data_IF_449779184312
#
_entry.id   IF_449779184312
#
_cell.length_a   1.000
_cell.length_b   1.000
_cell.length_c   1.000
_cell.angle_alpha   90.00
_cell.angle_beta   90.00
_cell.angle_gamma   90.00
#
_symmetry.space_group_name_H-M   'P 1'
#
loop_
_entity.id
_entity.type
_entity.pdbx_description
1 polymer ?
#
# COMPACT_ATOMS: atom_id res chain seq x y z
N UNK A 1 14.52 13.37 -21.15
CA UNK A 1 12.78 12.67 -20.76
C UNK A 1 12.12 14.11 -21.28
N UNK A 2 11.12 13.17 -22.31
CA UNK A 2 10.34 14.19 -23.63
C UNK A 2 9.35 15.11 -22.83
N UNK A 3 8.88 15.15 -21.05
CA UNK A 3 8.33 15.76 -20.15
C UNK A 3 8.74 16.60 -19.38
N UNK A 4 10.15 16.70 -19.36
CA UNK A 4 10.72 17.31 -18.40
C UNK A 4 10.57 18.81 -18.73
N UNK A 5 10.09 20.44 -17.62
CA UNK A 5 9.65 21.29 -18.01
C UNK A 5 8.93 21.39 -18.63
N UNK A 6 7.74 20.64 -18.73
CA UNK A 6 6.65 21.09 -19.04
C UNK A 6 5.45 20.60 -18.44
N UNK A 7 3.94 20.91 -18.72
CA UNK A 7 3.01 20.41 -17.96
C UNK A 7 2.62 19.23 -18.33
N UNK A 8 2.16 18.34 -17.54
CA UNK A 8 1.86 16.68 -17.87
C UNK A 8 0.43 16.91 -17.73
N UNK A 9 -0.63 16.27 -18.75
CA UNK A 9 -1.62 15.54 -18.51
C UNK A 9 -2.11 14.48 -17.78
N UNK A 10 -2.62 14.23 -16.90
CA UNK A 10 -2.39 12.48 -16.58
C UNK A 10 -3.98 12.45 -15.31
N UNK A 11 -3.73 11.07 -15.09
CA UNK A 11 -5.00 11.00 -14.27
C UNK A 11 -4.77 10.76 -12.79
N UNK A 12 -5.75 11.78 -12.21
CA UNK A 12 -6.15 11.63 -10.46
C UNK A 12 -7.16 11.68 -10.24
N UNK A 13 -7.26 11.26 -8.69
CA UNK A 13 -8.65 10.89 -8.19
C UNK A 13 -8.88 12.46 -7.10
N UNK A 14 -9.54 13.30 -7.73
CA UNK A 14 -10.33 14.41 -6.78
C UNK A 14 -11.16 14.21 -6.34
N UNK A 15 -10.77 14.88 -4.58
CA UNK A 15 -12.20 15.13 -3.74
C UNK A 15 -12.13 16.78 -3.97
N UNK A 16 -13.90 16.84 -4.62
CA UNK A 16 -14.25 18.21 -5.07
C UNK A 16 -14.61 18.39 -3.81
N UNK A 17 -15.79 17.98 -2.94
CA UNK A 17 -16.44 18.36 -1.50
C UNK A 17 -16.03 17.56 -0.69
N UNK A 18 -16.02 17.74 0.89
CA UNK A 18 -16.21 16.60 1.83
C UNK A 18 -17.26 15.82 1.66
N UNK A 19 -17.44 14.60 2.46
CA UNK A 19 -18.11 13.48 2.46
C UNK A 19 -18.95 13.10 1.20
N UNK A 20 -18.12 13.63 0.21
CA UNK A 20 -18.58 13.14 -1.31
C UNK A 20 -17.24 11.77 -1.82
N UNK A 21 -17.96 10.84 -3.11
CA UNK A 21 -17.03 10.27 -3.59
C UNK A 21 -15.49 10.85 -4.64
N UNK A 22 -14.58 10.13 -4.83
CA UNK A 22 -13.62 11.03 -5.03
C UNK A 22 -14.16 10.54 -6.66
N UNK A 23 -13.87 11.52 -7.69
CA UNK A 23 -13.97 11.76 -8.78
C UNK A 23 -12.23 11.62 -9.65
N UNK A 24 -12.20 10.61 -10.70
CA UNK A 24 -11.10 10.19 -11.62
C UNK A 24 -11.13 11.51 -12.90
N UNK A 25 -10.18 12.34 -12.68
CA UNK A 25 -10.00 13.76 -13.62
C UNK A 25 -9.15 13.58 -14.44
N UNK A 26 -8.54 13.99 -15.31
CA UNK A 26 -7.66 14.84 -16.22
C UNK A 26 -7.40 15.80 -15.06
N UNK A 27 -6.03 16.03 -14.87
CA UNK A 27 -5.27 17.15 -14.21
C UNK A 27 -4.16 17.54 -15.01
N UNK A 28 -3.85 18.47 -14.90
CA UNK A 28 -2.51 19.37 -15.06
C UNK A 28 -1.63 19.46 -13.94
N UNK A 29 -0.38 19.09 -14.55
CA UNK A 29 0.63 19.25 -13.04
C UNK A 29 2.23 19.61 -13.75
N UNK A 30 2.06 21.03 -13.15
CA UNK A 30 2.96 21.58 -13.85
C UNK A 30 4.63 21.17 -13.62
N UNK A 31 5.18 21.53 -14.02
CA UNK A 31 7.02 21.30 -14.04
C UNK A 31 7.26 21.91 -12.48
N UNK A 32 8.49 20.83 -11.96
CA UNK A 32 9.00 21.41 -10.63
C UNK A 32 9.40 22.44 -10.39
N UNK A 33 9.50 23.54 -9.50
CA UNK A 33 9.90 24.88 -9.21
C UNK A 33 11.43 24.56 -8.86
N UNK A 34 12.40 25.17 -8.17
CA UNK A 34 13.34 25.79 -7.60
C UNK A 34 13.10 24.76 -6.23
N UNK A 35 14.02 23.75 -5.84
CA UNK A 35 13.75 22.64 -4.95
C UNK A 35 12.51 21.57 -4.68
N UNK A 36 11.81 21.58 -5.62
CA UNK A 36 10.99 20.90 -6.10
C UNK A 36 11.35 19.43 -6.98
N UNK A 37 10.63 18.04 -6.79
CA UNK A 37 10.82 16.99 -7.42
C UNK A 37 9.59 17.03 -8.04
N UNK A 38 9.55 16.35 -9.51
CA UNK A 38 8.03 15.81 -9.86
C UNK A 38 8.17 14.32 -10.18
N UNK A 39 7.64 13.25 -9.66
CA UNK A 39 7.45 12.07 -8.62
C UNK A 39 6.48 11.39 -10.10
N UNK A 40 6.73 10.37 -10.86
CA UNK A 40 5.71 9.44 -11.05
C UNK A 40 5.56 8.58 -10.00
N UNK A 41 4.00 8.30 -9.90
CA UNK A 41 3.83 7.55 -9.04
C UNK A 41 3.37 5.96 -9.65
N UNK A 42 4.28 5.04 -9.19
CA UNK A 42 4.11 3.41 -9.48
C UNK A 42 3.05 2.65 -8.29
N UNK A 43 2.94 2.91 -7.50
CA UNK A 43 1.65 2.30 -6.71
C UNK A 43 1.48 3.65 -5.27
N UNK A 44 0.36 3.71 -4.39
CA UNK A 44 -0.04 4.14 -3.53
C UNK A 44 -0.80 3.55 -2.70
N UNK A 45 -1.17 3.60 -1.36
CA UNK A 45 -2.00 2.85 -0.69
C UNK A 45 -3.01 3.91 0.01
N UNK A 46 -4.04 3.63 0.31
CA UNK A 46 -5.26 3.76 0.61
C UNK A 46 -4.98 3.61 2.58
N UNK A 47 -4.60 5.11 2.98
CA UNK A 47 -4.89 4.78 4.62
C UNK A 47 -5.79 5.77 5.19
N UNK A 48 -6.13 5.12 6.64
CA UNK A 48 -7.48 5.57 7.71
C UNK A 48 -7.38 7.39 7.69
N UNK A 49 -6.08 7.73 7.32
CA UNK A 49 -5.82 9.42 7.30
C UNK A 49 -6.47 10.05 6.31
N UNK A 50 -6.61 9.32 5.31
CA UNK A 50 -6.76 9.89 3.74
C UNK A 50 -8.62 10.11 3.71
N UNK A 51 -9.60 8.68 4.40
CA UNK A 51 -10.80 8.90 4.78
C UNK A 51 -11.06 10.15 5.69
N UNK A 52 -10.16 10.06 6.90
CA UNK A 52 -10.56 11.13 7.66
C UNK A 52 -10.84 12.33 7.40
N UNK A 53 -10.06 12.80 6.29
CA UNK A 53 -9.95 14.29 6.11
C UNK A 53 -11.19 14.19 5.09
N UNK A 54 -11.50 13.08 3.90
CA UNK A 54 -12.63 13.12 2.92
C UNK A 54 -13.89 12.54 3.95
N UNK A 55 -14.19 11.98 5.00
CA UNK A 55 -15.44 11.57 5.73
C UNK A 55 -15.48 12.51 6.73
N UNK A 56 -14.37 12.69 7.15
CA UNK A 56 -14.68 13.78 8.60
C UNK A 56 -14.68 14.85 8.80
N UNK A 57 -14.28 15.41 7.58
CA UNK A 57 -14.37 16.80 7.28
C UNK A 57 -15.55 17.62 7.45
N UNK A 58 -15.81 18.66 8.24
CA UNK A 58 -17.26 19.33 8.21
C UNK A 58 -17.39 20.71 7.95
N UNK A 59 -16.06 21.14 7.22
CA UNK A 59 -15.96 22.16 6.31
C UNK A 59 -15.09 21.62 5.10
N UNK A 60 -15.67 22.91 3.70
CA UNK A 60 -14.93 22.95 2.43
C UNK A 60 -13.50 23.43 2.39
N UNK A 61 -13.02 23.49 4.01
CA UNK A 61 -11.64 24.27 4.12
C UNK A 61 -10.57 22.74 3.72
N UNK A 62 -9.88 22.72 2.57
CA UNK A 62 -8.77 21.94 2.01
C UNK A 62 -9.39 21.33 0.99
N UNK A 63 -10.98 21.38 0.14
CA UNK A 63 -10.71 21.33 -0.85
C UNK A 63 -11.01 22.56 -2.07
N UNK A 64 -11.12 21.97 -3.48
CA UNK A 64 -10.66 20.61 -3.65
C UNK A 64 -9.33 19.75 -3.91
N UNK A 65 -9.47 19.26 -3.58
CA UNK A 65 -7.77 18.34 -3.18
C UNK A 65 -7.44 16.87 -3.73
N UNK A 66 -6.43 16.21 -3.99
CA UNK A 66 -5.79 15.22 -4.45
C UNK A 66 -5.20 14.64 -2.93
N UNK A 67 -5.92 13.83 -2.71
CA UNK A 67 -5.42 12.73 -1.11
C UNK A 67 -4.40 11.85 -1.80
N UNK A 68 -3.78 10.91 -0.61
CA UNK A 68 -2.81 9.92 -0.72
C UNK A 68 -1.47 10.61 -0.36
N UNK A 69 -0.96 9.91 1.04
CA UNK A 69 0.74 9.72 1.53
C UNK A 69 1.12 8.89 1.97
N UNK A 70 0.94 7.57 1.35
CA UNK A 70 1.74 6.61 1.63
C UNK A 70 1.73 5.69 0.15
N UNK A 71 3.12 6.69 -0.52
CA UNK A 71 3.32 5.88 -1.68
C UNK A 71 4.50 5.65 -2.19
N UNK A 72 4.89 5.09 -3.27
CA UNK A 72 6.19 4.80 -3.80
C UNK A 72 6.29 5.25 -5.27
N UNK A 73 7.61 5.88 -6.05
CA UNK A 73 7.26 6.51 -7.29
C UNK A 73 8.98 6.17 -8.01
N UNK A 74 9.23 7.06 -9.04
CA UNK A 74 9.97 6.96 -9.92
C UNK A 74 10.35 8.81 -10.01
N UNK A 75 11.10 9.57 -9.48
CA UNK A 75 11.70 10.91 -10.10
C UNK A 75 11.67 11.06 -11.71
N UNK A 76 10.28 11.93 -12.21
CA UNK A 76 10.52 11.88 -13.78
C UNK A 76 11.73 13.50 -13.91
N UNK A 77 11.25 14.56 -13.45
CA UNK A 77 12.37 15.53 -13.24
C UNK A 77 12.43 16.42 -12.31
N UNK A 78 13.55 16.82 -12.01
CA UNK A 78 13.72 18.15 -10.59
C UNK A 78 14.14 19.35 -11.18
N UNK A 79 13.66 19.88 -10.27
CA UNK A 79 13.47 21.88 -10.59
C UNK A 79 15.27 22.54 -10.22
N UNK A 80 15.34 23.38 -10.39
CA UNK A 80 16.36 23.91 -9.81
C UNK A 80 16.89 24.17 -8.61
N UNK A 81 18.30 23.99 -8.30
CA UNK A 81 18.96 23.76 -6.66
C UNK A 81 18.59 22.57 -6.31
N UNK A 82 18.16 21.12 -6.69
CA UNK A 82 17.91 20.26 -6.14
C UNK A 82 19.08 19.14 -6.68
N UNK A 83 19.85 18.62 -5.67
CA UNK A 83 21.41 18.30 -5.68
C UNK A 83 21.12 16.72 -5.84
N UNK A 84 20.52 15.60 -4.66
CA UNK A 84 20.33 14.73 -4.11
C UNK A 84 19.34 13.19 -4.94
N UNK A 85 18.99 14.08 -5.99
CA UNK A 85 18.10 13.29 -6.62
C UNK A 85 17.84 13.45 -8.19
N UNK A 86 17.59 12.78 -9.12
CA UNK A 86 17.84 12.39 -10.46
C UNK A 86 16.97 11.82 -11.29
N UNK A 87 16.22 12.26 -12.15
CA UNK A 87 15.36 11.17 -13.00
C UNK A 87 15.71 9.59 -12.65
N UNK A 88 15.14 8.55 -12.90
CA UNK A 88 15.17 7.34 -12.76
C UNK A 88 15.30 7.28 -11.83
N UNK A 89 15.33 7.93 -10.29
CA UNK A 89 15.39 7.43 -9.07
C UNK A 89 14.19 6.94 -8.31
N UNK A 90 14.18 6.14 -7.85
CA UNK A 90 13.17 5.09 -6.73
C UNK A 90 12.78 5.76 -5.60
N UNK A 91 11.84 6.25 -5.41
CA UNK A 91 11.51 7.70 -4.31
C UNK A 91 10.09 7.02 -3.46
N UNK A 92 10.31 7.25 -2.48
CA UNK A 92 9.18 7.40 -1.27
C UNK A 92 8.90 8.66 -0.81
N UNK A 93 7.86 9.50 -0.90
CA UNK A 93 7.32 10.74 -0.86
C UNK A 93 7.22 10.75 0.47
N UNK A 94 7.04 12.12 1.31
CA UNK A 94 7.51 11.79 2.76
C UNK A 94 5.96 13.41 3.70
N UNK A 95 5.20 12.86 3.93
CA UNK A 95 3.87 13.56 5.03
C UNK A 95 4.71 14.34 5.67
N UNK A 96 6.54 13.73 6.41
CA UNK A 96 6.91 14.89 7.35
C UNK A 96 8.35 14.56 6.99
N UNK A 97 8.38 15.82 6.21
CA UNK A 97 9.65 16.59 5.73
C UNK A 97 10.78 16.14 6.74
N UNK A 98 12.24 16.50 5.93
CA UNK A 98 13.56 16.38 6.87
C UNK A 98 14.56 17.08 6.53
N UNK A 99 14.52 18.72 6.43
CA UNK A 99 15.28 19.35 5.83
C UNK A 99 16.71 19.76 6.51
N UNK A 100 17.11 18.35 7.82
CA UNK A 100 18.30 18.69 8.13
C UNK A 100 19.22 19.46 9.13
N UNK A 101 18.31 21.04 8.57
CA UNK A 101 19.09 21.98 9.21
C UNK A 101 18.63 22.65 10.40
N UNK A 102 17.25 22.82 10.11
CA UNK A 102 16.34 23.24 11.48
C UNK A 102 16.35 22.68 12.71
N UNK A 103 16.47 22.96 14.12
CA UNK A 103 16.34 22.72 15.49
C UNK A 103 16.00 21.11 15.88
N UNK A 104 14.64 21.11 15.20
CA UNK A 104 14.33 19.84 15.27
C UNK A 104 14.91 18.46 14.34
N UNK A 105 15.35 18.87 13.36
CA UNK A 105 16.09 17.75 12.56
C UNK A 105 17.83 17.24 12.78
N UNK A 106 18.17 18.80 13.87
CA UNK A 106 19.22 18.52 14.55
C UNK A 106 19.08 17.98 15.82
N UNK A 107 18.31 18.06 16.89
CA UNK A 107 17.84 16.99 17.80
C UNK A 107 17.67 15.26 17.39
N UNK A 108 18.54 15.01 18.56
CA UNK A 108 18.12 13.28 18.20
C UNK A 108 16.72 13.02 19.35
N UNK A 109 15.87 13.81 19.81
CA UNK A 109 14.63 14.22 20.61
C UNK A 109 13.59 13.59 20.06
N UNK A 110 13.62 14.01 18.54
CA UNK A 110 12.20 14.38 17.62
C UNK A 110 12.97 14.10 15.87
N UNK A 111 12.06 13.88 15.39
CA UNK A 111 11.35 13.66 13.80
C UNK A 111 11.03 15.01 12.99
N UNK A 112 10.23 15.83 13.81
CA UNK A 112 8.80 16.72 13.39
C UNK A 112 9.86 17.84 13.29
N UNK A 113 10.20 18.00 11.68
CA UNK A 113 10.85 19.11 11.19
C UNK A 113 9.86 20.46 11.51
N UNK A 114 10.61 21.40 11.82
CA UNK A 114 9.92 22.90 11.20
C UNK A 114 9.32 23.07 10.37
N UNK A 115 10.17 22.81 9.07
CA UNK A 115 9.83 22.93 7.80
C UNK A 115 8.25 22.50 7.45
N UNK A 116 8.27 21.28 8.30
CA UNK A 116 7.11 20.31 7.74
C UNK A 116 6.22 21.59 8.41
N UNK A 117 6.01 21.57 9.88
CA UNK A 117 5.13 22.45 10.32
C UNK A 117 4.93 24.00 9.69
N UNK A 118 5.89 24.46 8.96
CA UNK A 118 5.51 25.99 8.48
C UNK A 118 4.75 25.68 7.18
N UNK A 119 5.11 24.44 6.35
CA UNK A 119 4.31 24.42 5.41
C UNK A 119 3.10 23.68 5.05
N UNK A 120 2.65 22.68 6.24
CA UNK A 120 1.52 21.87 6.19
C UNK A 120 0.78 22.22 7.47
N UNK A 121 -0.11 22.66 7.23
CA UNK A 121 -1.25 23.41 8.76
C UNK A 121 -1.63 22.44 9.28
N UNK A 122 -2.24 22.48 10.62
CA UNK A 122 -2.15 21.20 11.53
C UNK A 122 -3.60 20.37 11.52
N UNK A 123 -4.09 20.66 10.26
CA UNK A 123 -5.63 19.90 9.38
C UNK A 123 -4.32 18.70 8.28
N UNK A 124 -2.98 19.05 8.05
CA UNK A 124 -2.32 18.14 6.87
C UNK A 124 -2.30 18.67 5.65
N UNK A 125 -3.21 19.90 5.86
CA UNK A 125 -3.19 20.62 4.40
C UNK A 125 -2.05 21.93 3.98
N UNK A 126 -1.17 21.26 3.20
CA UNK A 126 -0.27 22.80 2.52
C UNK A 126 -0.91 24.17 2.19
N UNK A 127 -0.21 25.00 2.11
CA UNK A 127 -0.53 26.47 1.02
C UNK A 127 -0.98 26.22 -0.09
N UNK A 128 -1.92 27.31 -0.57
CA UNK A 128 -2.32 27.22 -2.03
C UNK A 128 -1.36 27.22 -3.27
N UNK A 129 -0.13 26.87 -2.97
CA UNK A 129 1.40 27.00 -3.97
C UNK A 129 1.03 24.86 -4.66
N UNK A 130 0.11 24.72 -4.71
CA UNK A 130 -0.27 23.81 -5.42
C UNK A 130 0.28 23.59 -6.65
N UNK A 131 1.12 22.45 -7.34
CA UNK A 131 1.32 22.41 -8.51
C UNK A 131 -0.09 21.58 -9.76
N UNK A 132 -0.65 21.61 -9.05
CA UNK A 132 -1.73 20.65 -9.26
C UNK A 132 -3.39 21.75 -9.59
N UNK A 133 -3.82 21.52 -11.54
CA UNK A 133 -4.59 22.27 -11.52
C UNK A 133 -5.90 21.57 -12.22
N UNK A 134 -7.39 21.51 -12.32
CA UNK A 134 -8.11 20.58 -13.14
C UNK A 134 -9.38 21.79 -13.37
N UNK A 135 -9.46 21.84 -14.50
CA UNK A 135 -10.78 22.21 -15.12
C UNK A 135 -10.41 24.04 -14.36
N UNK A 136 -9.62 24.32 -14.82
CA UNK A 136 -9.43 26.02 -14.34
C UNK A 136 -9.13 26.15 -12.93
N UNK A 137 -9.20 25.50 -12.24
CA UNK A 137 -8.96 25.07 -10.62
C UNK A 137 -8.04 24.61 -10.21
N UNK A 138 -7.03 25.70 -9.15
CA UNK A 138 -5.89 25.40 -8.45
C UNK A 138 -6.95 23.77 -7.61
N UNK A 139 -6.09 22.75 -7.69
CA UNK A 139 -6.46 21.53 -6.47
C UNK A 139 -5.16 21.76 -5.33
N UNK A 140 -5.82 21.73 -3.97
CA UNK A 140 -4.87 21.76 -2.61
C UNK A 140 -4.02 20.44 -2.90
N UNK A 141 -3.10 20.64 -2.02
CA UNK A 141 -2.06 19.14 -1.63
C UNK A 141 -2.37 18.57 -0.85
N UNK A 142 -2.51 17.24 -0.45
CA UNK A 142 -2.30 17.00 1.48
C UNK A 142 -1.26 16.39 1.55
N UNK A 143 -1.22 16.88 2.84
CA UNK A 143 -0.13 16.29 3.66
C UNK A 143 1.43 16.42 2.53
N UNK A 144 1.78 17.20 1.42
CA UNK A 144 2.92 17.91 0.70
C UNK A 144 3.01 16.52 -0.43
N UNK A 145 2.00 15.95 -0.35
CA UNK A 145 2.49 14.29 -1.12
C UNK A 145 1.52 14.30 -2.21
N UNK A 146 0.02 14.32 -1.95
CA UNK A 146 -1.24 14.23 -3.08
C UNK A 146 -0.63 13.00 -4.52
N UNK A 147 -0.89 12.08 -3.38
CA UNK A 147 -0.22 10.51 -4.33
C UNK A 147 -1.75 9.90 -5.22
N UNK A 148 -2.27 10.28 -4.73
CA UNK A 148 -3.91 9.70 -5.60
C UNK A 148 -4.06 10.09 -7.02
N UNK A 149 -3.02 10.74 -7.39
CA UNK A 149 -2.06 11.22 -8.49
C UNK A 149 -1.46 9.82 -9.77
N UNK A 150 -1.83 10.64 -10.81
CA UNK A 150 -0.13 9.63 -11.71
C UNK A 150 0.98 10.36 -11.49
N UNK A 151 1.26 11.56 -11.42
CA UNK A 151 2.30 12.71 -11.01
C UNK A 151 1.73 13.47 -10.15
N UNK A 152 2.73 14.11 -9.41
CA UNK A 152 2.84 14.89 -8.41
C UNK A 152 4.00 15.47 -8.02
N UNK A 153 4.10 16.69 -7.42
CA UNK A 153 5.48 17.70 -7.41
C UNK A 153 5.48 17.85 -5.66
N UNK A 154 7.05 17.73 -5.39
CA UNK A 154 6.67 17.64 -3.96
C UNK A 154 8.02 18.42 -3.53
N UNK A 155 8.11 18.99 -2.34
CA UNK A 155 9.13 19.34 -2.28
C UNK A 155 10.23 18.05 -1.88
N UNK A 156 12.05 18.98 -2.31
CA UNK A 156 12.57 17.90 -2.05
C UNK A 156 13.08 17.34 -0.75
N UNK A 157 13.15 18.13 0.44
CA UNK A 157 12.97 17.96 1.48
C UNK A 157 12.18 16.78 1.84
N UNK A 158 11.03 16.61 1.22
CA UNK A 158 10.03 15.51 1.57
C UNK A 158 10.19 14.36 0.35
N UNK A 159 11.58 14.22 0.12
CA UNK A 159 11.57 12.78 -0.92
C UNK A 159 12.72 12.30 0.09
N UNK A 160 12.24 10.86 0.37
CA UNK A 160 13.77 9.44 0.69
C UNK A 160 13.46 8.84 -0.70
N UNK A 161 15.12 9.04 -1.13
CA UNK A 161 15.64 7.86 -2.09
C UNK A 161 15.75 6.58 -1.64
N UNK A 162 15.21 5.45 -2.59
CA UNK A 162 15.53 4.18 -1.73
C UNK A 162 15.97 3.41 -2.74
N UNK A 163 16.60 2.20 -2.28
CA UNK A 163 16.89 1.26 -3.46
C UNK A 163 16.32 0.58 -4.46
N UNK A 164 17.24 0.88 -5.66
CA UNK A 164 16.67 0.47 -6.88
C UNK A 164 16.20 -0.42 -7.07
N UNK A 165 16.22 -1.56 -6.25
CA UNK A 165 15.40 -2.86 -6.81
C UNK A 165 14.57 -3.38 -6.28
N UNK A 166 14.06 -2.11 -5.18
CA UNK A 166 12.83 -2.17 -4.12
C UNK A 166 11.70 -2.44 -5.06
N UNK A 167 10.74 -3.36 -4.59
CA UNK A 167 9.33 -3.10 -5.03
C UNK A 167 8.47 -2.10 -4.58
N UNK A 168 8.00 -1.33 -5.32
CA UNK A 168 7.53 -0.04 -5.48
C UNK A 168 5.83 -0.42 -4.87
N UNK A 169 5.49 -1.73 -5.43
CA UNK A 169 3.77 -1.79 -4.72
C UNK A 169 3.96 -2.26 -3.10
N UNK A 170 5.14 -2.88 -2.74
CA UNK A 170 5.04 -3.31 -1.46
C UNK A 170 5.80 -1.99 -0.38
N UNK A 171 6.57 -1.65 -1.09
CA UNK A 171 7.78 -0.50 0.02
C UNK A 171 7.01 0.95 0.05
N UNK A 172 5.91 1.33 -0.86
CA UNK A 172 5.23 2.41 -0.63
C UNK A 172 4.39 2.38 0.55
N UNK A 173 4.02 1.22 1.27
CA UNK A 173 3.81 1.15 3.03
C UNK A 173 4.55 2.22 4.39
N UNK A 174 5.62 1.99 3.56
CA UNK A 174 7.09 2.58 4.68
C UNK A 174 6.81 4.13 4.09
N UNK A 175 5.93 4.92 3.54
CA UNK A 175 5.20 6.11 3.55
C UNK A 175 5.08 6.58 4.57
N UNK A 176 3.94 5.91 5.60
CA UNK A 176 3.05 6.11 6.47
C UNK A 176 3.04 5.26 7.59
N UNK A 177 1.72 4.01 7.13
CA UNK A 177 1.37 3.35 8.46
C UNK A 177 2.22 2.30 9.15
N UNK A 178 2.64 1.81 8.36
CA UNK A 178 4.11 0.58 8.83
C UNK A 178 4.92 1.28 9.81
N UNK A 179 5.99 2.35 9.46
CA UNK A 179 6.47 3.00 10.02
C UNK A 179 6.24 3.90 11.20
N UNK A 180 4.89 4.40 11.09
CA UNK A 180 4.29 4.98 11.99
C UNK A 180 3.96 3.84 12.96
N UNK A 181 3.53 2.96 13.05
CA UNK A 181 3.19 1.56 14.27
C UNK A 181 4.20 1.07 14.73
N UNK A 182 5.82 0.69 13.58
CA UNK A 182 6.69 -0.13 14.38
C UNK A 182 7.42 0.91 15.20
N UNK A 183 7.40 2.04 15.00
CA UNK A 183 8.30 2.81 15.32
C UNK A 183 7.59 3.54 16.38
N UNK A 184 6.17 3.73 16.43
CA UNK A 184 5.84 3.65 17.89
C UNK A 184 6.14 3.32 19.03
N UNK A 185 6.16 1.61 18.78
CA UNK A 185 6.85 0.29 19.65
C UNK A 185 8.08 0.96 19.89
N UNK A 186 8.99 0.60 18.75
CA UNK A 186 11.03 0.61 18.77
C UNK A 186 11.34 1.94 19.55
N UNK A 187 10.89 2.97 18.87
CA UNK A 187 11.52 4.22 19.02
C UNK A 187 10.90 4.98 19.87
N UNK A 188 9.89 5.15 20.17
CA UNK A 188 8.69 6.43 20.86
C UNK A 188 8.67 5.75 22.26
N UNK A 189 7.61 4.35 22.42
CA UNK A 189 7.76 3.20 23.81
C UNK A 189 8.79 2.80 24.42
N UNK A 190 10.10 2.39 23.11
CA UNK A 190 10.93 1.85 23.56
C UNK A 190 10.67 0.77 24.30
N UNK A 191 9.37 -0.20 24.07
CA UNK A 191 9.66 -1.29 24.66
C UNK A 191 10.55 -2.46 25.17
N UNK A 192 10.92 -2.64 26.13
CA UNK A 192 11.65 -3.88 26.88
C UNK A 192 11.57 -5.01 26.62
N UNK A 193 13.04 -5.81 26.47
CA UNK A 193 12.57 -6.90 25.93
C UNK A 193 11.84 -7.87 27.59
N UNK A 194 10.83 -8.47 27.31
CA UNK A 194 10.13 -9.09 28.62
C UNK A 194 8.86 -8.63 29.08
N UNK A 195 8.50 -7.46 28.47
CA UNK A 195 7.46 -6.89 28.96
C UNK A 195 6.13 -7.06 28.25
N UNK A 196 5.06 -6.31 28.92
CA UNK A 196 3.79 -6.94 28.31
C UNK A 196 3.23 -5.18 27.31
N UNK A 197 2.71 -5.80 26.39
CA UNK A 197 2.56 -4.23 26.13
C UNK A 197 0.52 -4.94 25.41
N UNK A 198 -0.17 -3.76 25.26
CA UNK A 198 -1.45 -3.65 24.40
C UNK A 198 -2.03 -2.91 23.10
N UNK A 199 -1.90 -3.36 22.61
CA UNK A 199 -2.30 -2.34 21.26
C UNK A 199 -4.10 -2.44 20.39
N UNK A 200 -4.17 -1.33 20.70
CA UNK A 200 -5.49 -0.73 20.61
C UNK A 200 -6.00 -0.31 19.06
N UNK A 201 -7.04 -1.23 18.79
CA UNK A 201 -7.12 -1.44 17.16
C UNK A 201 -6.20 -1.87 16.19
N UNK A 202 -6.43 -2.65 15.09
CA UNK A 202 -5.64 -3.72 14.86
C UNK A 202 -6.16 -3.50 13.24
N UNK A 203 -5.72 -2.34 13.03
CA UNK A 203 -5.79 -1.86 11.28
C UNK A 203 -3.98 -1.95 11.15
N UNK A 204 -3.66 -1.48 10.01
CA UNK A 204 -2.31 -1.63 9.40
C UNK A 204 -1.39 -1.37 10.45
N UNK A 205 -1.49 0.63 11.17
CA UNK A 205 -0.59 1.08 12.15
C UNK A 205 -0.83 0.02 13.22
N UNK A 206 -1.54 -0.23 14.13
CA UNK A 206 -1.87 -1.45 15.19
C UNK A 206 -1.39 -2.47 14.97
N UNK A 207 -1.35 -3.37 13.97
CA UNK A 207 -0.46 -4.79 13.31
C UNK A 207 1.13 -4.48 13.32
N UNK A 208 1.61 -2.81 12.69
CA UNK A 208 3.11 -2.98 12.66
C UNK A 208 3.14 -2.37 13.96
N UNK A 209 2.88 -1.64 14.96
CA UNK A 209 2.76 -1.41 16.72
C UNK A 209 2.72 -3.07 16.99
N UNK A 210 2.17 -4.01 16.77
CA UNK A 210 2.11 -5.50 17.37
C UNK A 210 3.54 -6.20 16.77
N UNK A 211 4.20 -5.85 15.74
CA UNK A 211 5.66 -6.58 15.12
C UNK A 211 6.70 -5.45 15.85
N UNK A 212 6.07 -4.65 16.24
CA UNK A 212 7.17 -3.55 16.91
C UNK A 212 7.67 -4.03 18.50
N UNK A 213 6.34 -4.27 18.92
CA UNK A 213 6.36 -4.70 20.49
C UNK A 213 6.91 -6.02 20.11
N UNK A 214 6.97 -7.14 19.19
CA UNK A 214 7.51 -8.21 19.06
C UNK A 214 9.00 -8.56 18.75
N UNK A 215 9.47 -7.08 18.08
CA UNK A 215 10.48 -7.17 17.50
C UNK A 215 11.60 -6.35 18.65
N UNK A 216 11.31 -6.17 19.65
CA UNK A 216 11.64 -5.32 20.93
C UNK A 216 11.49 -6.69 22.08
N UNK A 217 10.88 -7.38 21.60
CA UNK A 217 11.36 -8.49 22.45
C UNK A 217 10.15 -8.94 23.54
N UNK A 218 9.17 -8.09 23.54
CA UNK A 218 7.81 -8.35 24.46
C UNK A 218 7.22 -9.60 25.03
N UNK A 219 7.14 -10.09 26.11
CA UNK A 219 6.96 -11.22 26.47
C UNK A 219 5.51 -11.55 25.90
N UNK A 220 4.46 -10.28 26.31
CA UNK A 220 3.30 -10.76 25.88
C UNK A 220 2.74 -9.43 25.41
N UNK A 221 1.59 -9.61 24.10
CA UNK A 221 1.39 -8.94 23.36
C UNK A 221 -0.20 -9.17 23.24
N UNK A 222 -1.09 -8.32 23.81
CA UNK A 222 -2.20 -8.00 23.84
C UNK A 222 -2.70 -7.51 22.54
N UNK A 223 -3.98 -8.17 21.79
CA UNK A 223 -4.50 -7.46 20.42
C UNK A 223 -5.94 -6.95 20.94
N UNK A 224 -6.28 -5.48 20.75
CA UNK A 224 -7.20 -5.28 21.79
C UNK A 224 -8.18 -5.00 20.38
N UNK A 225 -9.51 -5.03 19.90
CA UNK A 225 -10.32 -4.57 18.94
C UNK A 225 -11.82 -5.01 18.86
N UNK A 226 -12.44 -4.64 18.45
CA UNK A 226 -13.91 -4.61 17.89
C UNK A 226 -14.15 -5.73 17.39
N UNK A 227 -13.12 -6.04 16.48
CA UNK A 227 -13.84 -6.76 15.34
C UNK A 227 -12.90 -8.25 15.27
N UNK A 228 -13.30 -9.33 15.97
CA UNK A 228 -12.59 -10.67 16.53
C UNK A 228 -11.59 -11.46 14.88
N UNK A 229 -12.15 -11.07 13.68
CA UNK A 229 -11.79 -11.64 12.71
C UNK A 229 -10.18 -11.25 12.20
N UNK A 230 -9.50 -9.46 13.21
CA UNK A 230 -8.76 -8.80 12.78
C UNK A 230 -7.64 -10.25 13.47
N UNK A 231 -8.08 -10.78 14.60
CA UNK A 231 -6.74 -11.62 15.22
C UNK A 231 -6.53 -12.24 14.99
N UNK A 232 -6.66 -13.31 13.81
CA UNK A 232 -5.77 -14.23 13.10
C UNK A 232 -4.28 -13.64 12.29
N UNK A 233 -4.94 -12.18 12.00
CA UNK A 233 -3.99 -11.60 11.26
C UNK A 233 -2.85 -11.03 12.03
N UNK A 234 -3.83 -10.65 13.24
CA UNK A 234 -2.55 -9.69 14.50
C UNK A 234 -1.67 -11.34 15.28
N UNK A 235 -2.07 -12.54 15.03
CA UNK A 235 -1.13 -13.44 15.44
C UNK A 235 -0.15 -13.96 14.43
N UNK A 236 -0.15 -13.53 13.23
CA UNK A 236 1.10 -13.58 12.20
C UNK A 236 2.04 -12.35 12.09
N UNK A 237 1.33 -10.98 12.85
CA UNK A 237 2.62 -9.95 13.49
C UNK A 237 3.15 -9.86 14.60
N UNK A 238 2.38 -10.79 15.74
CA UNK A 238 3.11 -11.31 17.03
C UNK A 238 2.35 -11.30 18.23
N UNK A 239 1.04 -10.95 17.97
CA UNK A 239 0.14 -10.94 19.28
C UNK A 239 -0.45 -12.41 20.11
N UNK A 240 0.08 -12.03 20.96
CA UNK A 240 -0.13 -13.38 22.04
C UNK A 240 -1.34 -13.50 22.45
N UNK A 241 -2.32 -12.73 23.06
CA UNK A 241 -4.15 -12.61 23.23
C UNK A 241 -4.55 -11.66 22.53
N UNK A 242 -5.82 -11.81 22.39
CA UNK A 242 -6.76 -11.12 22.12
C UNK A 242 -7.63 -10.45 23.15
N UNK A 243 -8.31 -9.55 23.37
CA UNK A 243 -9.62 -9.12 23.89
C UNK A 243 -10.37 -7.99 22.82
N UNK A 244 -11.58 -8.76 22.64
CA UNK A 244 -13.28 -7.50 22.19
C UNK A 244 -13.55 -7.00 23.55
N UNK A 245 -13.59 -5.61 23.34
CA UNK A 245 -14.08 -4.77 24.43
C UNK A 245 -15.87 -5.36 24.69
N UNK A 246 -16.35 -5.90 23.71
CA UNK A 246 -17.86 -6.10 23.80
C UNK A 246 -17.63 -7.22 24.20
N UNK A 247 -17.23 -8.18 24.91
CA UNK A 247 -17.39 -9.72 25.63
C UNK A 247 -17.04 -9.34 26.85
N UNK A 248 -16.52 -7.95 27.47
CA UNK A 248 -16.83 -7.41 28.77
C UNK A 248 -18.11 -6.79 29.34
N UNK A 249 -18.34 -6.60 30.50
CA UNK A 249 -19.13 -5.81 30.94
C UNK A 249 -18.25 -4.50 31.71
N UNK A 250 -16.88 -4.90 32.26
CA UNK A 250 -16.00 -3.95 32.75
C UNK A 250 -15.16 -3.09 31.69
N UNK A 251 -15.19 -1.61 32.09
CA UNK A 251 -13.70 -1.01 31.31
C UNK A 251 -12.73 -1.52 31.31
N UNK A 252 -12.23 -1.62 29.33
CA UNK A 252 -11.03 -2.46 29.22
C UNK A 252 -9.66 -2.39 29.86
N UNK A 253 -9.67 -1.27 30.54
CA UNK A 253 -8.83 -0.32 31.02
C UNK A 253 -8.75 -1.59 32.64
N UNK A 254 -9.95 -1.87 33.13
CA UNK A 254 -9.95 -2.87 34.60
C UNK A 254 -9.79 -4.15 34.10
N UNK A 255 -10.05 -4.76 32.38
CA UNK A 255 -10.03 -6.43 32.53
C UNK A 255 -8.54 -6.29 32.23
N UNK A 256 -7.40 -5.25 31.71
CA UNK A 256 -6.64 -5.34 30.78
C UNK A 256 -5.73 -5.64 32.38
N UNK A 257 -6.12 -4.11 33.10
CA UNK A 257 -5.01 -4.63 34.74
C UNK A 257 -5.54 -6.15 35.45
N UNK A 258 -6.54 -6.41 35.30
CA UNK A 258 -6.82 -7.82 35.98
C UNK A 258 -6.01 -9.21 35.57
N UNK A 259 -6.10 -8.92 34.13
CA UNK A 259 -5.16 -9.69 33.11
C UNK A 259 -3.65 -10.01 33.29
N UNK A 260 -3.64 -8.70 33.99
CA UNK A 260 -1.92 -8.45 34.04
C UNK A 260 -1.46 -7.83 35.54
N UNK A 261 -2.24 -8.60 36.37
CA UNK A 261 -1.77 -8.04 37.62
C UNK A 261 -1.34 -6.76 37.88
N UNK A 262 -2.34 -5.78 37.39
CA UNK A 262 -2.08 -4.29 37.77
C UNK A 262 -1.46 -3.33 36.24
N UNK A 263 -1.98 -3.40 35.41
CA UNK A 263 -1.79 -3.01 34.03
C UNK A 263 -0.48 -3.52 33.34
N UNK A 264 -0.65 -3.14 31.83
CA UNK A 264 0.71 -3.43 30.91
C UNK A 264 1.49 -2.59 31.29
N UNK A 265 2.89 -3.01 30.74
CA UNK A 265 4.06 -1.64 30.58
C UNK A 265 4.34 -0.66 29.54
N UNK A 266 3.62 -1.39 28.45
CA UNK A 266 3.34 -0.59 27.44
C UNK A 266 2.05 -0.79 26.79
N UNK A 267 1.12 0.44 26.62
CA UNK A 267 0.21 0.54 25.67
C UNK A 267 0.20 1.37 24.17
N UNK A 268 -0.03 1.27 22.86
CA UNK A 268 -0.35 1.69 22.11
C UNK A 268 -1.81 1.79 21.48
N UNK A 269 -2.37 3.19 21.38
CA UNK A 269 -3.78 3.53 20.89
C UNK A 269 -3.07 3.57 19.28
N UNK A 270 -3.84 3.21 18.59
CA UNK A 270 -3.79 3.18 17.40
C UNK A 270 -4.81 2.95 16.19
N UNK A 271 -5.93 4.15 16.68
CA UNK A 271 -7.31 4.11 16.38
C UNK A 271 -7.53 5.57 16.00
N UNK A 272 -7.52 6.11 16.59
CA UNK A 272 -7.63 8.18 16.91
C UNK A 272 -9.14 8.32 17.27
N UNK A 273 -9.36 7.35 19.16
CA UNK A 273 -10.45 7.92 19.50
C UNK A 273 -10.00 7.96 20.65
N UNK A 274 -10.43 8.98 21.46
CA UNK A 274 -10.38 10.07 22.61
C UNK A 274 -10.81 9.16 23.69
N UNK A 275 -11.54 8.85 23.88
CA UNK A 275 -11.57 7.98 25.16
C UNK A 275 -10.86 6.75 25.24
N UNK A 276 -10.85 6.18 23.98
CA UNK A 276 -9.66 5.03 23.62
C UNK A 276 -8.12 5.24 24.38
N UNK A 277 -7.98 6.97 23.55
CA UNK A 277 -6.99 7.05 24.13
C UNK A 277 -6.30 7.30 25.64
N UNK A 278 -7.84 8.43 26.60
CA UNK A 278 -7.58 7.67 27.99
C UNK A 278 -7.58 5.82 28.69
N UNK A 279 -8.46 5.39 27.85
CA UNK A 279 -8.15 3.90 28.09
C UNK A 279 -7.27 3.04 28.09
N UNK A 280 -6.26 4.07 26.89
CA UNK A 280 -5.23 2.91 26.74
C UNK A 280 -4.07 3.55 27.77
N UNK A 281 -4.44 4.69 28.37
CA UNK A 281 -3.75 5.16 29.74
C UNK A 281 -3.80 4.53 30.75
N UNK A 282 -5.01 4.46 30.87
CA UNK A 282 -5.26 4.08 32.30
C UNK A 282 -5.32 2.31 32.65
N UNK A 283 -4.80 1.34 31.37
CA UNK A 283 -4.80 0.06 31.29
C UNK A 283 -3.26 -0.10 31.19
N UNK A 284 -2.39 0.95 31.56
CA UNK A 284 -0.59 0.89 31.84
C UNK A 284 -0.81 0.93 33.38
N UNK A 285 0.39 -0.26 33.61
CA UNK A 285 0.57 -0.17 35.05
C UNK A 285 1.06 1.13 35.88
N UNK A 286 0.30 1.58 37.32
CA UNK A 286 0.93 2.38 37.89
C UNK A 286 2.23 2.77 37.77
N UNK A 287 3.34 3.48 38.37
CA UNK A 287 4.41 3.43 38.81
C UNK A 287 5.24 3.82 37.48
N UNK A 288 5.07 2.90 36.42
CA UNK A 288 6.50 3.17 35.10
C UNK A 288 5.45 3.27 33.88
N UNK A 289 4.13 2.91 33.32
CA UNK A 289 3.77 2.01 32.55
C UNK A 289 3.39 3.57 31.44
N UNK A 290 3.79 2.91 30.19
CA UNK A 290 4.05 4.05 28.71
C UNK A 290 2.91 4.34 27.95
N UNK A 291 1.56 4.96 27.86
CA UNK A 291 1.35 5.22 26.85
C UNK A 291 1.04 5.79 25.54
N UNK A 292 1.30 6.01 24.32
CA UNK A 292 1.43 6.06 22.98
C UNK A 292 0.45 6.39 22.29
N UNK A 293 0.10 7.87 21.74
CA UNK A 293 -1.06 8.01 21.17
C UNK A 293 -0.12 7.91 19.87
N UNK A 294 -0.92 6.81 19.04
CA UNK A 294 -0.73 7.09 17.64
C UNK A 294 -1.43 7.04 17.03
N UNK A 295 -3.04 7.14 16.94
CA UNK A 295 -4.00 7.40 16.46
C UNK A 295 -4.63 8.80 15.95
N UNK A 296 -4.61 9.47 14.67
CA UNK A 296 -4.84 10.57 14.75
C UNK A 296 -6.11 11.14 14.70
N UNK A 297 -6.70 12.67 15.28
CA UNK A 297 -7.83 13.10 14.98
C UNK A 297 -7.23 14.33 15.90
N UNK A 298 -7.88 15.48 15.27
CA UNK A 298 -7.96 16.75 15.75
C UNK A 298 -9.56 17.45 15.70
N UNK A 299 -10.28 16.23 15.98
CA UNK A 299 -11.82 17.26 16.00
C UNK A 299 -12.31 17.02 17.75
N UNK A 300 -11.71 16.49 18.65
CA UNK A 300 -12.09 16.61 20.04
C UNK A 300 -10.86 16.34 21.04
N UNK A 301 -11.04 17.11 22.22
CA UNK A 301 -10.58 17.04 23.18
C UNK A 301 -10.29 15.79 23.74
N UNK A 302 -9.13 15.48 24.58
CA UNK A 302 -9.26 14.52 25.10
C UNK A 302 -8.87 15.03 26.86
N UNK A 303 -9.20 13.87 28.26
CA UNK A 303 -9.18 14.51 28.89
C UNK A 303 -8.69 13.39 29.94
N UNK A 304 -8.06 13.34 30.94
CA UNK A 304 -7.25 12.14 32.26
C UNK A 304 -7.43 12.95 33.25
N UNK A 305 -7.46 11.73 34.28
CA UNK A 305 -7.92 12.34 35.79
C UNK A 305 -5.91 12.31 36.10
N UNK A 306 -5.14 13.92 36.76
CA UNK A 306 -4.02 14.06 36.92
C UNK A 306 -3.69 12.81 37.94
N UNK A 307 -4.24 12.42 38.78
CA UNK A 307 -3.55 11.42 39.18
C UNK A 307 -3.18 10.12 38.35
N UNK A 308 -3.53 10.00 37.07
CA UNK A 308 -3.02 8.80 36.43
C UNK A 308 -1.70 9.24 36.08
N UNK A 309 -1.13 10.47 35.53
CA UNK A 309 0.58 10.67 35.64
C UNK A 309 1.20 10.75 36.79
N UNK A 310 0.43 11.50 37.77
CA UNK A 310 1.14 11.64 39.02
C UNK A 310 1.07 10.46 39.89
N UNK A 311 0.65 9.52 39.54
CA UNK A 311 1.06 7.65 39.91
C UNK A 311 2.25 7.31 38.87
N UNK A 312 2.55 7.99 38.00
CA UNK A 312 4.31 7.72 37.67
C UNK A 312 3.91 7.28 36.05
N UNK A 313 2.82 7.40 35.40
CA UNK A 313 2.66 6.62 34.13
C UNK A 313 3.04 8.04 33.21
N UNK A 314 3.78 7.43 32.01
CA UNK A 314 3.87 8.42 31.02
C UNK A 314 3.03 8.21 29.86
N UNK A 315 2.20 9.68 29.36
CA UNK A 315 1.88 9.62 28.46
C UNK A 315 2.34 10.80 27.29
N UNK A 316 2.44 10.04 25.63
CA UNK A 316 2.95 10.38 25.14
C UNK A 316 2.90 10.16 23.73
N UNK A 317 3.09 11.30 22.47
CA UNK A 317 2.33 10.83 21.37
C UNK A 317 3.65 10.53 20.57
N UNK A 318 3.47 9.73 19.07
CA UNK A 318 4.32 9.44 17.60
C UNK A 318 3.38 9.69 16.86
N UNK A 319 4.16 10.80 15.76
CA UNK A 319 3.93 10.82 14.75
C UNK A 319 5.20 10.31 13.68
N UNK A 320 4.68 9.81 12.64
CA UNK A 320 5.74 8.68 11.76
C UNK A 320 7.37 8.15 12.95
N UNK A 321 6.66 7.32 13.40
CA UNK A 321 7.90 6.69 15.03
C UNK A 321 8.93 6.42 13.47
N UNK A 322 9.30 6.31 12.61
CA UNK A 322 10.59 5.94 11.85
C UNK A 322 10.98 4.30 11.87
N UNK A 323 11.48 3.87 10.96
CA UNK A 323 11.97 2.62 10.73
C UNK A 323 13.11 2.65 10.41
N UNK A 324 14.17 1.81 11.46
CA UNK A 324 15.59 1.26 10.93
C UNK A 324 16.11 -0.13 11.01
N UNK A 325 15.23 -0.99 10.80
CA UNK A 325 15.53 -2.53 10.66
C UNK A 325 15.45 -2.85 8.96
N UNK A 326 15.75 -3.48 8.64
CA UNK A 326 15.55 -4.22 7.40
C UNK A 326 14.83 -5.59 7.30
N UNK A 327 13.62 -5.90 8.60
CA UNK A 327 12.84 -7.26 8.52
C UNK A 327 11.61 -7.04 8.92
N UNK A 328 10.40 -6.23 7.73
CA UNK A 328 9.30 -6.12 7.73
C UNK A 328 8.64 -7.09 6.77
N UNK A 329 7.54 -7.19 7.27
CA UNK A 329 6.69 -8.42 6.94
C UNK A 329 5.31 -7.77 5.68
N UNK A 330 6.12 -6.70 4.79
CA UNK A 330 5.12 -5.61 3.70
C UNK A 330 4.25 -6.74 3.54
N UNK A 331 4.54 -7.67 2.77
CA UNK A 331 3.51 -8.52 1.97
C UNK A 331 1.86 -8.91 2.52
N UNK A 332 2.14 -8.88 4.01
CA UNK A 332 1.51 -8.97 5.02
C UNK A 332 0.26 -8.05 5.45
N UNK A 333 1.01 -7.01 4.98
CA UNK A 333 -0.36 -5.59 5.37
C UNK A 333 -1.09 -5.33 3.82
N UNK A 334 -0.85 -6.14 2.95
CA UNK A 334 -1.41 -6.08 1.47
C UNK A 334 -2.19 -6.81 1.29
N UNK A 335 -3.80 -6.37 1.61
CA UNK A 335 -5.08 -7.63 1.58
C UNK A 335 -5.63 -7.18 -0.24
N UNK A 336 -5.36 -6.24 -0.42
CA UNK A 336 -5.87 -5.76 -2.11
C UNK A 336 -4.90 -4.93 -2.38
N UNK A 337 -4.84 -5.52 -4.04
CA UNK A 337 -4.19 -4.80 -5.13
C UNK A 337 -5.20 -4.23 -6.06
N UNK A 338 -5.54 -3.29 -6.59
CA UNK A 338 -6.46 -2.60 -6.91
C UNK A 338 -5.73 -1.86 -7.93
N UNK A 339 -6.37 -0.65 -9.10
CA UNK A 339 -5.95 0.47 -9.73
C UNK A 339 -6.67 1.46 -8.99
N UNK A 340 -5.79 2.80 -9.56
CA UNK A 340 -6.55 4.50 -9.39
C UNK A 340 -7.48 4.57 -9.28
N UNK A 341 -8.25 3.94 -10.40
CA UNK A 341 -10.01 3.55 -11.23
C UNK A 341 -10.66 3.54 -10.28
N UNK A 342 -10.04 2.50 -8.94
CA UNK A 342 -10.58 1.77 -8.08
C UNK A 342 -11.07 1.90 -6.74
N UNK A 343 -10.61 3.37 -6.74
CA UNK A 343 -10.29 3.87 -5.22
C UNK A 343 -11.36 4.58 -4.27
N UNK A 344 -12.29 4.54 -4.90
CA UNK A 344 -13.84 4.70 -4.17
C UNK A 344 -14.19 3.18 -3.42
N UNK A 345 -14.05 1.94 -4.71
CA UNK A 345 -14.17 0.94 -3.96
C UNK A 345 -12.83 0.65 -2.82
N UNK A 346 -12.09 0.72 -2.82
CA UNK A 346 -10.88 0.54 -2.08
C UNK A 346 -11.75 1.83 -0.63
N UNK A 347 -12.08 2.42 -0.89
CA UNK A 347 -12.47 3.23 0.04
C UNK A 347 -13.99 2.67 0.93
N UNK A 348 -14.76 2.09 0.36
CA UNK A 348 -15.89 1.43 1.00
C UNK A 348 -15.38 -0.02 1.65
N UNK A 349 -14.32 -0.18 1.31
CA UNK A 349 -13.76 -2.02 1.95
C UNK A 349 -12.87 -1.56 2.90
N UNK A 350 -12.52 -0.63 3.34
CA UNK A 350 -11.93 0.62 4.49
C UNK A 350 -12.55 0.80 5.60
N UNK A 351 -14.10 1.32 5.07
CA UNK A 351 -15.02 2.23 6.03
C UNK A 351 -15.51 0.81 6.49
N UNK A 352 -15.81 -0.50 5.84
CA UNK A 352 -16.60 -1.63 6.14
C UNK A 352 -15.32 -2.46 7.05
N UNK A 353 -14.23 -2.20 7.23
CA UNK A 353 -13.04 -3.10 8.21
C UNK A 353 -12.82 -4.58 6.84
N UNK A 354 -12.94 -4.45 5.66
CA UNK A 354 -12.60 -5.67 4.82
C UNK A 354 -11.38 -5.35 4.46
N UNK A 355 -10.82 -5.09 4.43
CA UNK A 355 -9.14 -4.65 4.18
C UNK A 355 -8.24 -3.70 5.26
N UNK A 356 -7.08 -4.33 5.54
CA UNK A 356 -5.95 -3.69 6.31
C UNK A 356 -5.58 -2.65 5.10
N UNK A 357 -4.66 -3.10 4.17
CA UNK A 357 -4.08 -1.93 3.18
C UNK A 357 -4.81 -2.32 1.66
N UNK A 358 -4.88 -1.22 0.93
CA UNK A 358 -5.21 -2.01 -0.54
C UNK A 358 -3.96 -0.54 -1.35
N UNK A 359 -3.37 -1.25 -1.84
CA UNK A 359 -2.29 -0.81 -2.88
C UNK A 359 -2.83 -0.61 -4.20
N UNK A 360 -2.94 0.72 -4.54
CA UNK A 360 -3.55 1.39 -5.64
C UNK A 360 -2.38 1.38 -6.54
N UNK A 361 -2.43 0.63 -7.79
CA UNK A 361 -1.03 0.77 -8.85
C UNK A 361 -2.00 1.42 -10.27
N UNK A 362 -1.13 1.93 -10.93
CA UNK A 362 -1.79 2.67 -12.23
C UNK A 362 -3.03 2.03 -12.92
N UNK A 363 -3.39 2.79 -13.61
CA UNK A 363 -4.25 2.09 -14.66
C UNK A 363 -3.43 0.99 -15.51
N UNK A 364 -4.65 0.05 -15.70
CA UNK A 364 -2.95 -1.40 -16.47
C UNK A 364 -2.58 -0.53 -17.47
N UNK A 365 -1.06 -0.69 -17.55
CA UNK A 365 0.17 -0.79 -18.36
C UNK A 365 1.45 -1.07 -17.93
N UNK A 366 1.41 -1.47 -16.35
CA UNK A 366 2.71 -1.93 -16.01
C UNK A 366 3.32 -2.98 -16.54
N UNK A 367 2.19 -3.97 -16.94
CA UNK A 367 2.60 -5.38 -17.09
C UNK A 367 3.17 -5.63 -18.28
N UNK A 368 2.70 -4.36 -19.68
CA UNK A 368 3.80 -4.41 -20.81
C UNK A 368 4.40 -3.79 -20.77
N UNK A 369 4.81 -2.46 -19.58
CA UNK A 369 5.58 -0.95 -19.98
C UNK A 369 6.93 -2.51 -19.17
N UNK A 370 6.89 -2.63 -18.28
CA UNK A 370 8.08 -3.37 -17.38
C UNK A 370 8.52 -4.68 -17.90
N UNK A 371 7.94 -5.09 -18.86
CA UNK A 371 8.55 -6.59 -19.82
C UNK A 371 9.04 -6.28 -21.09
N UNK A 372 8.59 -5.18 -21.81
CA UNK A 372 8.85 -4.65 -23.13
C UNK A 372 9.96 -3.42 -23.17
N UNK A 373 10.59 -2.81 -22.08
CA UNK A 373 11.27 -1.85 -21.98
C UNK A 373 10.80 -0.70 -22.75
N UNK A 374 10.04 -0.45 -23.06
CA UNK A 374 9.72 1.12 -24.10
C UNK A 374 7.98 1.14 -24.34
N UNK A 375 7.42 2.51 -23.94
CA UNK A 375 6.39 3.25 -23.94
C UNK A 375 5.30 2.01 -24.94
N UNK A 376 4.20 1.44 -24.92
CA UNK A 376 3.57 0.87 -25.47
C UNK A 376 2.66 2.32 -26.17
N UNK A 377 2.10 2.27 -27.23
CA UNK A 377 1.35 3.32 -28.17
C UNK A 377 0.27 2.83 -28.13
N UNK A 378 -0.67 3.93 -27.75
CA UNK A 378 -2.33 4.09 -28.12
C UNK A 378 -3.13 3.06 -29.11
N UNK A 379 -2.35 3.02 -29.96
CA UNK A 379 -2.97 2.30 -31.19
C UNK A 379 -2.69 0.35 -31.23
N UNK A 380 -1.69 0.09 -30.29
CA UNK A 380 -1.01 -1.39 -30.22
C UNK A 380 -2.32 -1.71 -28.71
N UNK A 381 -2.62 -0.65 -28.19
CA UNK A 381 -3.59 -1.73 -26.74
C UNK A 381 -4.84 -1.59 -27.79
N UNK A 382 -5.67 -1.20 -28.59
CA UNK A 382 -6.68 -1.48 -29.13
C UNK A 382 -6.86 -2.76 -30.19
N UNK A 383 -5.18 -3.26 -29.96
CA UNK A 383 -5.57 -4.60 -30.84
C UNK A 383 -5.88 -5.80 -30.15
N UNK A 384 -5.22 -5.65 -28.76
CA UNK A 384 -5.67 -6.25 -27.33
C UNK A 384 -6.40 -6.83 -26.44
N UNK A 385 -7.32 -5.42 -26.84
CA UNK A 385 -8.99 -5.36 -25.95
C UNK A 385 -9.63 -6.36 -27.29
N UNK A 386 -9.31 -6.99 -28.23
CA UNK A 386 -10.58 -7.71 -29.18
C UNK A 386 -10.28 -8.99 -28.62
N UNK A 387 -10.17 -9.10 -27.06
CA UNK A 387 -10.66 -10.63 -26.83
C UNK A 387 -9.75 -12.15 -26.94
N UNK A 388 -8.87 -12.22 -27.45
CA UNK A 388 -7.90 -13.57 -27.61
C UNK A 388 -7.25 -14.13 -26.31
N UNK A 389 -7.31 -13.64 -25.43
CA UNK A 389 -6.48 -14.04 -24.38
C UNK A 389 -6.74 -14.75 -23.04
N UNK A 390 -7.78 -16.17 -23.33
CA UNK A 390 -8.47 -16.72 -21.99
C UNK A 390 -8.22 -17.96 -22.43
N UNK A 391 -7.26 -18.52 -22.46
CA UNK A 391 -6.33 -19.94 -21.73
C UNK A 391 -5.13 -20.23 -22.14
N UNK A 392 -4.73 -21.06 -21.21
CA UNK A 392 -2.94 -21.39 -21.18
C UNK A 392 -2.57 -22.20 -22.18
N UNK A 393 -2.94 -22.43 -23.47
CA UNK A 393 -2.87 -23.00 -24.81
C UNK A 393 -2.00 -21.43 -25.63
N UNK A 394 -2.23 -20.51 -25.41
CA UNK A 394 -1.69 -18.98 -25.88
C UNK A 394 -0.73 -18.77 -25.92
N UNK A 395 0.19 -19.67 -24.76
CA UNK A 395 1.57 -18.73 -24.36
C UNK A 395 2.52 -19.68 -25.25
N UNK A 396 2.25 -20.82 -25.87
CA UNK A 396 3.29 -21.33 -26.94
C UNK A 396 2.93 -20.50 -28.34
N UNK A 397 1.91 -19.98 -28.69
CA UNK A 397 1.82 -19.41 -30.21
C UNK A 397 2.52 -18.42 -30.36
N UNK A 398 2.63 -17.55 -29.32
CA UNK A 398 3.35 -16.43 -28.95
C UNK A 398 4.92 -16.27 -29.92
N UNK A 399 5.46 -17.22 -29.36
CA UNK A 399 6.94 -17.69 -29.88
C UNK A 399 7.43 -17.65 -31.26
N UNK A 400 6.24 -17.86 -32.04
CA UNK A 400 6.13 -18.13 -33.43
C UNK A 400 6.12 -16.34 -33.88
N UNK A 401 5.25 -15.56 -33.55
CA UNK A 401 4.79 -14.42 -34.16
C UNK A 401 6.18 -13.39 -34.19
N UNK A 402 6.86 -13.60 -33.24
CA UNK A 402 7.90 -12.46 -33.09
C UNK A 402 9.37 -12.95 -34.31
N UNK A 403 8.82 -14.09 -35.38
CA UNK A 403 9.90 -14.53 -36.34
C UNK A 403 8.71 -13.80 -37.89
N UNK A 404 7.61 -13.68 -37.61
CA UNK A 404 6.79 -13.18 -38.69
C UNK A 404 6.77 -11.67 -38.82
N UNK A 405 6.94 -10.55 -37.97
CA UNK A 405 6.90 -9.88 -37.99
C UNK A 405 7.98 -8.74 -38.51
N UNK A 406 9.22 -9.74 -38.72
CA UNK A 406 10.49 -8.91 -39.24
C UNK A 406 10.90 -9.22 -40.54
N UNK A 407 9.46 -9.79 -41.41
CA UNK A 407 9.61 -10.24 -42.55
C UNK A 407 8.37 -9.55 -43.18
N UNK A 408 7.57 -8.69 -42.89
CA UNK A 408 6.25 -8.08 -43.60
C UNK A 408 7.15 -6.30 -43.74
N UNK A 409 8.07 -5.88 -43.26
CA UNK A 409 8.08 -4.95 -43.41
C UNK A 409 9.25 -4.42 -44.53
N UNK A 410 9.56 -5.39 -44.94
CA UNK A 410 10.17 -5.42 -46.55
C UNK A 410 8.89 -5.19 -47.92
N UNK A 411 8.28 -5.31 -48.03
CA UNK A 411 7.39 -5.07 -49.07
C UNK A 411 6.03 -3.85 -48.77
N UNK A 412 6.69 -2.70 -49.32
CA UNK A 412 5.67 -1.57 -49.84
C UNK A 412 4.34 -2.10 -50.44
N UNK A 413 3.43 -1.99 -49.96
CA UNK A 413 1.91 -2.12 -51.17
C UNK A 413 1.45 -1.20 -50.26
N UNK A 414 0.88 -0.30 -51.13
CA UNK A 414 0.03 1.15 -51.34
C UNK A 414 -1.23 0.53 -50.85
N UNK A 415 -2.44 0.87 -49.85
CA UNK A 415 -3.78 0.74 -50.21
C UNK A 415 -4.24 2.20 -50.08
N UNK A 416 -4.92 2.71 -51.08
CA UNK A 416 -5.74 3.65 -51.37
C UNK A 416 -7.07 3.28 -50.76
N UNK A 417 -7.87 4.40 -50.12
CA UNK A 417 -9.22 4.42 -50.07
C UNK A 417 -10.09 3.86 -51.07
N UNK A 418 -10.66 3.21 -50.90
CA UNK A 418 -12.21 3.24 -51.33
C UNK A 418 -13.50 3.04 -50.36
N UNK A 419 -14.58 3.76 -50.07
CA UNK A 419 -15.61 3.67 -49.57
C UNK A 419 -17.34 3.62 -50.14
N UNK A 420 -17.54 2.40 -50.24
CA UNK A 420 -18.60 1.82 -50.66
C UNK A 420 -18.81 0.37 -50.77
N UNK A 421 -20.00 -0.18 -50.07
CA UNK A 421 -20.59 -1.39 -49.85
C UNK A 421 -20.28 -1.76 -48.14
N UNK A 422 -20.79 -1.17 -46.55
CA UNK A 422 -20.72 -1.74 -46.36
C UNK A 422 -21.87 -3.02 -46.20
N UNK A 423 -21.28 -4.19 -45.62
CA UNK A 423 -21.31 -5.61 -45.31
C UNK A 423 -20.11 -6.28 -44.28
N UNK A 424 -20.91 -7.13 -43.01
CA UNK A 424 -20.28 -7.56 -42.06
C UNK A 424 -20.23 -9.19 -42.47
N UNK A 425 -18.98 -9.75 -42.59
CA UNK A 425 -18.97 -11.32 -42.54
C UNK A 425 -18.21 -11.83 -41.57
N UNK A 426 -19.22 -12.18 -40.23
CA UNK A 426 -18.90 -13.66 -39.64
C UNK A 426 -17.81 -15.10 -40.32
N UNK A 427 -17.14 -15.20 -39.40
CA UNK A 427 -16.13 -16.67 -39.81
C UNK A 427 -16.71 -17.39 -38.80
N UNK A 428 -17.15 -18.12 -38.76
CA UNK A 428 -17.76 -19.61 -38.61
C UNK A 428 -16.46 -20.48 -38.00
N UNK A 429 -16.30 -21.43 -37.10
CA UNK A 429 -15.65 -22.47 -36.80
C UNK A 429 -16.77 -23.29 -37.58
N UNK A 430 -15.84 -24.52 -38.45
CA UNK A 430 -15.67 -25.72 -38.04
C UNK A 430 -15.18 -26.49 -39.39
N UNK A 431 -14.38 -27.62 -39.52
CA UNK A 431 -13.58 -28.74 -40.07
C UNK A 431 -12.52 -28.86 -39.94
N UNK A 432 -11.89 -29.31 -39.55
CA UNK A 432 -10.66 -30.56 -39.89
C UNK A 432 -10.47 -31.91 -39.00
N UNK A 433 -11.48 -32.96 -38.99
CA UNK A 433 -11.11 -33.75 -38.46
C UNK A 433 -11.15 -35.07 -40.16
N UNK A 434 -10.05 -35.17 -40.71
CA UNK A 434 -10.06 -36.80 -41.26
C UNK A 434 -8.61 -36.86 -41.74
N UNK A 435 -7.82 -37.79 -41.62
CA UNK A 435 -6.97 -39.04 -42.34
C UNK A 435 -6.26 -39.43 -40.91
N UNK A 436 -6.26 -40.58 -41.00
CA UNK A 436 -5.56 -41.49 -40.33
C UNK A 436 -5.56 -43.04 -41.67
N UNK A 437 -4.60 -43.13 -42.45
CA UNK A 437 -3.97 -44.64 -42.76
C UNK A 437 -3.26 -44.51 -43.41
N UNK A 438 -2.03 -45.21 -42.87
CA UNK A 438 -0.96 -46.40 -43.40
C UNK A 438 0.37 -45.79 -44.35
N UNK A 439 1.57 -45.97 -43.58
CA UNK A 439 2.62 -46.14 -44.36
C UNK A 439 4.32 -46.38 -43.70
N UNK A 440 4.06 -47.82 -42.93
CA UNK A 440 4.81 -48.61 -42.04
C UNK A 440 5.13 -49.47 -43.58
N UNK A 441 6.94 -49.83 -43.37
CA UNK A 441 7.19 -51.22 -43.73
C UNK A 441 8.32 -51.15 -44.97
N UNK A 442 9.25 -52.15 -44.78
CA UNK A 442 9.91 -53.06 -44.09
C UNK A 442 11.51 -52.49 -44.04
N UNK A 443 12.06 -53.10 -43.43
CA UNK A 443 13.11 -54.60 -43.19
C UNK A 443 14.37 -54.45 -42.04
N UNK A 444 14.21 -55.44 -41.00
CA UNK A 444 14.54 -57.16 -40.84
C UNK A 444 16.08 -57.10 -40.33
N UNK A 445 16.64 -57.68 -39.30
CA UNK A 445 16.39 -58.87 -38.60
C UNK A 445 16.80 -58.86 -37.62
N UNK A 446 16.67 -60.06 -36.27
CA UNK A 446 15.89 -61.30 -35.79
C UNK A 446 15.61 -61.69 -34.47
N UNK A 447 14.97 -62.41 -34.09
CA UNK A 447 14.95 -63.92 -33.21
C UNK A 447 15.11 -63.12 -31.35
N UNK A 448 14.75 -64.29 -30.69
CA UNK A 448 13.23 -65.20 -30.08
C UNK A 448 12.92 -65.13 -28.30
N UNK A 449 11.82 -65.18 -28.59
CA UNK A 449 11.26 -66.34 -27.52
C UNK A 449 11.39 -66.04 -26.17
N UNK A 450 10.58 -65.75 -25.36
CA UNK A 450 9.11 -66.57 -25.39
C UNK A 450 8.58 -66.48 -23.65
N UNK A 451 7.07 -66.23 -22.90
CA UNK A 451 6.53 -66.83 -21.95
C UNK A 451 6.41 -66.32 -20.47
N UNK A 452 4.93 -65.99 -20.21
CA UNK A 452 4.51 -65.12 -18.85
C UNK A 452 4.38 -67.38 -18.23
N UNK A 453 3.43 -67.08 -17.12
CA UNK A 453 2.95 -65.90 -16.08
C UNK A 453 2.54 -66.12 -14.69
N UNK A 454 2.10 -65.22 -13.54
CA UNK A 454 1.39 -65.38 -13.17
C UNK A 454 1.50 -65.58 -11.57
N UNK A 455 0.63 -64.75 -10.39
CA UNK A 455 0.29 -65.05 -9.18
C UNK A 455 1.18 -65.28 -7.85
N UNK A 456 0.24 -64.75 -6.76
CA UNK A 456 -0.72 -64.52 -6.04
C UNK A 456 -0.59 -63.82 -4.39
N UNK A 457 -1.58 -63.01 -4.15
CA UNK A 457 -1.52 -62.90 -2.43
C UNK A 457 -2.54 -63.99 -1.87
N UNK A 458 -2.14 -63.92 -0.63
CA UNK A 458 -3.51 -63.59 0.23
C UNK A 458 -3.33 -62.71 1.59
N UNK A 459 -4.05 -62.13 1.86
CA UNK A 459 -4.95 -62.18 2.91
C UNK A 459 -4.13 -62.52 4.83
N UNK A 460 -4.42 -61.33 5.25
CA UNK A 460 -5.38 -60.92 6.78
C UNK A 460 -5.50 -62.24 7.44
N UNK A 461 -5.74 -62.27 9.03
CA UNK A 461 -6.06 -60.83 9.91
C UNK A 461 -5.18 -60.88 11.15
N UNK A 462 -5.51 -59.59 12.14
CA UNK A 462 -5.49 -59.24 13.70
C UNK A 462 -5.93 -60.51 14.50
N UNK A 463 -5.80 -60.52 16.27
CA UNK A 463 -5.67 -59.46 16.74
C UNK A 463 -4.86 -59.13 18.30
N UNK A 464 -4.83 -58.30 18.65
CA UNK A 464 -5.11 -57.72 19.75
C UNK A 464 -3.82 -57.16 21.17
N UNK A 465 -3.37 -56.30 21.67
CA UNK A 465 -3.33 -56.05 23.05
C UNK A 465 -1.94 -55.86 23.79
N UNK A 466 -1.38 -54.41 23.29
CA UNK A 466 -0.68 -54.46 25.21
C UNK A 466 -0.46 -52.77 25.09
#
# INVERSE_FOLDING_TARGET
MATAGKVIKCKAAVAWEPNKPLVIEEIEVAPPQANEVRIKIVSTALCRSDLYHLLESESNDGFPVVLGHEAAGIVESVGPGVTEFQSGDKVIPLFLSQCRECRFCKSPKTNQCDNTWAIVRSDGMEEPDSRLTCKGKKLMQFSGTSTFSEYTVVNQIAVAKIDPVAPLDKVCLLGCGVCTGYGAAVNTAKVEPGSTCAVFGLGAVGLAAVMGCKAAGAKRIIAVDVNPEKFEKAKVFGATEFVNPKDHSKPISQVLSEMTDGGVDYSLECVGNVELMRSALESCVKGWGVSVIVGWTNLHDFASRPVQLIAGRTWTGCLFGAYLDKKVKLDEFITHKMTLAQVNDAVELMKHSKCIRTVLSRFRSLWLELWIGKPVDQRELSAVECGCAQSAAGFHYMKRLSRCLESCCRQRIQCDTDAATGQRRNCDQQQHRSTWRDGFGFATHGEEKLSTPSHRCPISPYPTDS
#
